data_IF_216916255047
#
_entry.id   IF_216916255047
#
_cell.length_a   1.000
_cell.length_b   1.000
_cell.length_c   1.000
_cell.angle_alpha   90.00
_cell.angle_beta   90.00
_cell.angle_gamma   90.00
#
_symmetry.space_group_name_H-M   'P 1'
#
loop_
_entity.id
_entity.type
_entity.pdbx_description
1 polymer ?
#
# COMPACT_ATOMS: atom_id res chain seq x y z
N UNK A 1 2.09 -0.11 -5.40
CA UNK A 1 1.55 -0.10 -6.88
C UNK A 1 2.84 -0.62 -7.21
N UNK A 2 3.21 -2.05 -7.58
CA UNK A 2 4.17 -2.88 -8.40
C UNK A 2 3.84 -2.67 -9.83
N UNK A 3 4.65 -2.26 -11.01
CA UNK A 3 4.13 -2.18 -12.36
C UNK A 3 4.95 -3.75 -12.84
N UNK A 4 4.09 -4.76 -13.16
CA UNK A 4 4.32 -5.77 -14.05
C UNK A 4 4.56 -5.16 -15.43
N UNK A 5 5.55 -5.38 -15.79
CA UNK A 5 6.00 -5.11 -17.39
C UNK A 5 4.83 -6.04 -18.35
N UNK A 6 4.18 -5.87 -18.49
CA UNK A 6 3.59 -6.94 -20.12
C UNK A 6 1.74 -7.16 -19.65
N UNK A 7 1.52 -6.81 -18.89
CA UNK A 7 0.16 -6.60 -18.52
C UNK A 7 -0.63 -5.86 -18.85
N UNK A 8 -1.67 -5.66 -19.95
CA UNK A 8 -2.84 -4.63 -20.24
C UNK A 8 -3.26 -4.64 -19.23
N UNK A 9 -2.91 -3.37 -18.39
CA UNK A 9 -3.57 -3.07 -17.10
C UNK A 9 -4.52 -2.29 -17.44
N UNK A 10 -6.16 -2.54 -17.60
CA UNK A 10 -7.48 -2.62 -17.11
C UNK A 10 -7.56 -1.32 -15.91
N UNK A 11 -8.07 -0.50 -16.13
CA UNK A 11 -7.74 0.51 -15.29
C UNK A 11 -9.14 0.08 -14.45
N UNK A 12 -8.68 0.00 -13.14
CA UNK A 12 -9.68 -0.40 -11.42
C UNK A 12 -11.20 0.95 -11.48
N UNK A 13 -11.70 0.25 -12.29
CA UNK A 13 -12.83 1.68 -12.23
C UNK A 13 -13.64 2.04 -10.71
N UNK A 14 -13.67 1.31 -10.15
CA UNK A 14 -13.91 1.10 -8.70
C UNK A 14 -12.93 1.87 -8.10
N UNK A 15 -12.04 1.67 -7.77
CA UNK A 15 -10.68 2.15 -7.14
C UNK A 15 -10.19 3.82 -7.68
N UNK A 16 -10.61 4.11 -8.60
CA UNK A 16 -11.12 5.39 -9.13
C UNK A 16 -12.13 6.32 -8.85
N UNK A 17 -13.04 5.36 -8.80
CA UNK A 17 -14.67 5.86 -8.54
C UNK A 17 -14.54 6.83 -6.79
N UNK A 18 -13.91 5.58 -6.11
CA UNK A 18 -13.78 5.63 -4.72
C UNK A 18 -13.06 6.49 -3.96
N UNK A 19 -11.72 6.17 -4.75
CA UNK A 19 -10.39 6.85 -3.94
C UNK A 19 -9.59 7.72 -4.95
N UNK A 20 -9.35 7.86 -6.11
CA UNK A 20 -9.00 8.37 -7.00
C UNK A 20 -9.76 9.73 -7.59
N UNK A 21 -10.29 10.10 -7.61
CA UNK A 21 -11.61 11.03 -7.69
C UNK A 21 -11.62 11.83 -6.67
N UNK A 22 -11.48 11.24 -5.88
CA UNK A 22 -11.69 11.85 -4.24
C UNK A 22 -10.35 12.81 -4.04
N UNK A 23 -9.18 12.02 -4.08
CA UNK A 23 -8.11 12.61 -3.78
C UNK A 23 -7.97 13.34 -5.54
N UNK A 24 -8.14 13.22 -6.46
CA UNK A 24 -8.54 14.52 -7.38
C UNK A 24 -9.23 15.59 -6.87
N UNK A 25 -10.64 15.45 -6.77
CA UNK A 25 -10.85 16.95 -6.54
C UNK A 25 -10.70 17.25 -5.20
N UNK A 26 -9.98 16.97 -3.93
CA UNK A 26 -9.39 17.58 -3.18
C UNK A 26 -8.17 17.94 -3.57
N UNK A 27 -7.87 17.41 -3.92
CA UNK A 27 -6.05 17.55 -3.94
C UNK A 27 -5.20 18.03 -5.64
N UNK A 28 -5.95 17.88 -6.46
CA UNK A 28 -5.81 18.28 -8.17
C UNK A 28 -6.42 19.26 -8.20
N UNK A 29 -5.32 20.26 -8.75
CA UNK A 29 -5.53 21.62 -8.67
C UNK A 29 -6.31 22.02 -10.02
N UNK A 30 -7.41 21.38 -10.30
CA UNK A 30 -8.24 20.92 -11.75
C UNK A 30 -9.59 22.01 -11.86
N UNK A 31 -9.23 22.63 -13.21
CA UNK A 31 -10.31 24.25 -13.23
C UNK A 31 -11.32 23.38 -13.74
N UNK A 32 -11.87 21.67 -14.35
CA UNK A 32 -12.82 21.28 -15.39
C UNK A 32 -13.51 20.43 -14.14
N UNK A 33 -14.43 19.74 -14.85
CA UNK A 33 -14.89 18.44 -14.14
C UNK A 33 -13.96 17.43 -14.48
N UNK A 34 -13.96 16.47 -14.08
CA UNK A 34 -13.31 15.15 -13.50
C UNK A 34 -14.33 14.18 -14.81
N UNK A 35 -13.25 13.24 -15.22
CA UNK A 35 -14.13 11.94 -15.74
C UNK A 35 -14.67 10.92 -15.47
N UNK A 36 -16.14 10.73 -15.50
CA UNK A 36 -16.95 9.75 -14.56
C UNK A 36 -15.97 8.19 -14.62
N UNK A 37 -14.83 7.99 -15.35
CA UNK A 37 -14.59 6.98 -15.66
C UNK A 37 -12.73 6.75 -15.34
N UNK A 38 -11.98 5.59 -14.97
CA UNK A 38 -11.00 5.47 -15.09
C UNK A 38 -10.15 5.52 -16.79
N UNK A 39 -10.91 5.01 -17.26
CA UNK A 39 -10.54 4.42 -18.49
C UNK A 39 -9.96 6.28 -19.31
N UNK A 40 -11.04 6.97 -18.73
CA UNK A 40 -11.38 8.39 -19.50
C UNK A 40 -10.27 9.58 -18.95
N UNK A 41 -10.33 9.18 -17.82
CA UNK A 41 -9.36 9.90 -17.15
C UNK A 41 -7.32 9.59 -17.47
N UNK A 42 -7.74 8.13 -17.43
CA UNK A 42 -6.32 7.93 -17.57
C UNK A 42 -5.99 7.87 -18.98
N UNK A 43 -6.74 8.18 -20.17
CA UNK A 43 -6.68 8.38 -21.73
C UNK A 43 -6.01 9.79 -21.44
N UNK A 44 -7.06 10.82 -21.00
CA UNK A 44 -6.38 12.61 -20.66
C UNK A 44 -5.43 12.18 -19.73
N UNK A 45 -4.70 11.49 -19.20
CA UNK A 45 -3.21 11.78 -18.36
C UNK A 45 -3.62 12.27 -16.99
N UNK A 46 -5.00 12.18 -16.45
CA UNK A 46 -5.45 12.68 -15.18
C UNK A 46 -5.08 11.39 -14.41
N UNK A 47 -4.91 11.42 -13.58
CA UNK A 47 -4.59 10.07 -12.30
C UNK A 47 -3.99 10.81 -11.18
N UNK A 48 -4.25 10.53 -9.45
CA UNK A 48 -3.54 10.72 -8.48
C UNK A 48 -1.88 10.57 -8.74
N UNK A 49 -1.29 11.40 -8.38
CA UNK A 49 -0.03 11.65 -7.95
C UNK A 49 0.00 10.62 -6.55
N UNK A 50 1.51 10.36 -6.49
CA UNK A 50 1.66 9.71 -5.32
C UNK A 50 1.90 10.88 -3.81
N UNK A 51 2.19 11.67 -4.47
CA UNK A 51 2.51 13.22 -3.35
C UNK A 51 0.56 13.46 -2.80
N UNK A 52 -0.08 13.08 -3.66
CA UNK A 52 -2.08 13.33 -3.27
C UNK A 52 -2.33 12.26 -2.51
N UNK A 53 -1.93 10.80 -3.06
CA UNK A 53 -2.01 9.85 -2.19
C UNK A 53 -1.48 10.05 -0.97
N UNK A 54 -0.25 10.52 -0.66
CA UNK A 54 0.37 11.17 1.25
C UNK A 54 -0.50 11.47 1.82
N UNK A 55 -0.99 12.41 0.62
CA UNK A 55 -1.29 13.87 1.76
C UNK A 55 -3.08 12.84 1.94
N UNK A 56 -3.77 12.06 0.99
CA UNK A 56 -4.91 11.83 1.38
C UNK A 56 -4.74 10.93 2.49
N UNK A 57 -3.96 10.29 2.62
CA UNK A 57 -3.70 9.17 4.17
C UNK A 57 -3.25 10.22 5.29
N UNK A 58 -2.77 11.59 4.81
CA UNK A 58 -2.46 12.27 6.10
C UNK A 58 -3.71 13.45 6.01
N UNK A 59 -4.34 13.57 5.72
CA UNK A 59 -5.66 14.33 6.11
C UNK A 59 -6.57 13.50 6.89
N UNK A 60 -6.61 14.41 8.38
CA UNK A 60 -7.35 13.72 9.39
C UNK A 60 -9.47 13.65 9.06
N UNK A 61 -9.65 14.37 8.05
CA UNK A 61 -11.12 14.26 7.56
C UNK A 61 -11.07 13.23 6.76
N UNK A 62 -10.07 12.25 6.41
CA UNK A 62 -10.19 10.86 5.52
C UNK A 62 -10.62 10.11 6.45
N UNK A 63 -9.94 9.59 7.70
CA UNK A 63 -10.19 9.03 8.34
C UNK A 63 -11.39 9.10 9.31
N UNK A 64 -12.06 10.57 9.00
CA UNK A 64 -13.38 10.67 9.81
C UNK A 64 -14.22 10.43 9.02
N UNK A 65 -14.11 10.87 7.76
CA UNK A 65 -15.48 10.26 6.73
C UNK A 65 -15.40 8.79 6.72
N UNK A 66 -14.75 7.62 6.66
CA UNK A 66 -14.70 6.38 6.11
C UNK A 66 -13.08 6.07 6.82
N UNK A 67 -13.46 5.00 7.10
CA UNK A 67 -12.51 4.11 7.76
C UNK A 67 -11.33 3.39 6.54
N UNK A 68 -10.24 3.81 6.46
CA UNK A 68 -9.09 3.66 5.86
C UNK A 68 -9.41 2.13 5.07
N UNK A 69 -9.45 1.64 3.71
CA UNK A 69 -9.60 0.75 2.86
C UNK A 69 -8.24 -0.27 3.48
N UNK A 70 -8.54 -1.40 3.22
CA UNK A 70 -7.47 -2.34 3.70
C UNK A 70 -6.19 -2.42 3.41
N UNK A 71 -5.91 -1.93 2.15
CA UNK A 71 -4.72 -1.69 1.51
C UNK A 71 -3.73 -0.74 1.76
N UNK A 72 -4.21 0.34 2.75
CA UNK A 72 -3.13 1.18 3.02
C UNK A 72 -4.23 1.27 4.30
N UNK A 73 -4.49 0.75 5.43
CA UNK A 73 -4.87 0.70 6.60
C UNK A 73 -3.85 0.05 7.33
N UNK A 74 -3.06 0.83 8.66
CA UNK A 74 -2.07 0.14 10.02
C UNK A 74 -2.86 -1.46 9.95
N UNK A 75 -1.78 -2.15 9.47
CA UNK A 75 -1.92 -3.89 9.79
C UNK A 75 -2.07 -3.83 11.15
N UNK A 76 -1.72 -3.89 12.21
CA UNK A 76 -2.01 -3.63 13.38
C UNK A 76 -3.34 -3.56 13.89
N UNK A 77 -4.09 -2.71 13.19
CA UNK A 77 -5.79 -2.57 13.11
C UNK A 77 -6.59 -3.36 12.38
N UNK A 78 -5.82 -3.91 11.80
CA UNK A 78 -6.48 -4.92 10.88
C UNK A 78 -6.56 -6.76 11.20
N UNK A 79 -5.43 -6.62 12.07
CA UNK A 79 -4.80 -8.24 12.40
C UNK A 79 -4.74 -8.21 13.89
N UNK A 80 -5.27 -7.07 14.68
CA UNK A 80 -5.32 -6.86 15.99
C UNK A 80 -4.96 -8.14 16.64
N UNK A 81 -3.19 -8.24 16.91
CA UNK A 81 -2.43 -8.55 16.74
C UNK A 81 -2.19 -9.06 19.41
N UNK A 82 -2.72 -7.68 19.52
CA UNK A 82 -3.13 -7.64 21.17
C UNK A 82 -4.49 -8.33 21.72
N UNK A 83 -5.10 -8.67 20.52
CA UNK A 83 -6.29 -9.24 20.83
C UNK A 83 -6.53 -10.85 20.11
N UNK A 84 -5.70 -11.53 19.70
CA UNK A 84 -5.94 -12.50 18.61
C UNK A 84 -4.15 -13.16 18.95
N UNK A 85 -4.30 -14.37 19.95
CA UNK A 85 -3.30 -14.92 19.77
C UNK A 85 -3.06 -15.98 18.53
N UNK A 86 -2.07 -14.90 17.79
CA UNK A 86 -1.42 -16.13 16.52
C UNK A 86 -0.35 -17.07 16.99
N UNK A 87 -0.73 -18.29 16.10
CA UNK A 87 0.42 -19.33 16.13
C UNK A 87 1.54 -18.65 14.80
N UNK A 88 1.16 -18.02 14.09
CA UNK A 88 2.13 -18.00 13.01
C UNK A 88 1.58 -16.47 12.18
N UNK A 89 2.79 -15.78 12.25
CA UNK A 89 2.67 -14.35 11.00
C UNK A 89 4.16 -14.44 10.08
N UNK A 90 3.58 -14.65 9.33
CA UNK A 90 4.48 -14.64 7.63
C UNK A 90 4.28 -13.14 7.53
N UNK A 91 5.17 -12.77 6.86
CA UNK A 91 6.03 -11.61 5.92
C UNK A 91 6.01 -11.67 4.54
N UNK A 92 5.65 -10.92 3.19
CA UNK A 92 5.55 -11.05 2.41
C UNK A 92 7.07 -11.29 1.50
N UNK A 93 8.28 -11.02 2.63
CA UNK A 93 9.33 -10.50 2.22
C UNK A 93 9.80 -12.15 2.04
N UNK A 94 9.08 -12.65 3.35
CA UNK A 94 9.46 -13.91 2.94
C UNK A 94 7.97 -15.12 2.75
N UNK A 95 7.47 -14.61 1.85
CA UNK A 95 6.37 -15.88 1.55
C UNK A 95 6.23 -17.30 1.26
N UNK A 96 7.34 -17.27 0.49
CA UNK A 96 7.61 -18.54 -0.05
C UNK A 96 8.29 -19.87 1.35
N UNK A 97 9.35 -19.45 1.91
CA UNK A 97 9.28 -19.78 2.87
C UNK A 97 8.22 -20.08 4.49
N UNK A 98 8.14 -19.17 4.46
CA UNK A 98 6.65 -19.19 5.37
C UNK A 98 5.23 -19.59 5.14
N UNK A 99 5.63 -19.84 4.23
CA UNK A 99 4.18 -20.80 3.19
C UNK A 99 5.00 -21.99 3.34
N UNK A 100 6.07 -22.61 3.04
CA UNK A 100 6.39 -24.32 3.18
C UNK A 100 6.51 -24.13 5.12
N UNK A 101 6.75 -23.48 5.64
CA UNK A 101 7.09 -23.64 7.04
C UNK A 101 4.64 -23.70 7.53
N UNK A 102 4.14 -22.80 7.24
CA UNK A 102 2.60 -22.99 7.70
C UNK A 102 2.31 -24.00 7.28
N UNK A 103 2.92 -24.65 6.07
CA UNK A 103 2.03 -25.72 5.67
C UNK A 103 2.86 -27.21 6.45
N UNK A 104 3.92 -27.09 6.89
CA UNK A 104 4.75 -28.33 7.78
C UNK A 104 4.07 -28.25 9.38
N UNK A 105 3.52 -26.92 9.96
CA UNK A 105 2.94 -26.64 10.98
C UNK A 105 1.59 -27.05 10.92
N UNK A 106 0.71 -27.30 9.75
CA UNK A 106 -0.80 -27.61 9.53
C UNK A 106 -0.09 -28.86 9.36
N UNK A 107 1.25 -29.90 9.08
CA UNK A 107 1.03 -31.44 8.39
C UNK A 107 0.31 -31.45 7.03
N UNK A 108 0.46 -30.73 6.61
CA UNK A 108 -0.25 -30.67 5.29
C UNK A 108 0.68 -30.90 4.26
N UNK A 109 1.89 -30.45 4.20
CA UNK A 109 3.52 -30.19 3.43
C UNK A 109 3.10 -31.87 2.60
N UNK A 110 2.69 -32.41 2.75
CA UNK A 110 2.69 -33.98 1.81
C UNK A 110 1.50 -33.76 0.71
N UNK A 111 0.59 -33.24 0.88
CA UNK A 111 -0.48 -32.85 0.35
C UNK A 111 -0.78 -31.60 -0.97
N UNK A 112 0.29 -30.48 -0.18
CA UNK A 112 -0.19 -29.44 -0.76
C UNK A 112 1.58 -28.45 -0.77
N UNK A 113 1.67 -27.65 -2.14
CA UNK A 113 3.25 -27.27 -1.88
C UNK A 113 2.90 -25.68 -2.74
N UNK A 114 3.40 -24.62 -1.60
CA UNK A 114 3.27 -23.10 -2.29
C UNK A 114 3.84 -23.18 -3.30
N UNK A 115 3.08 -22.48 -4.62
CA UNK A 115 3.58 -22.25 -5.79
C UNK A 115 5.00 -21.43 -5.92
N UNK A 116 5.83 -21.60 -6.60
CA UNK A 116 6.85 -21.03 -6.81
C UNK A 116 6.23 -20.15 -8.22
N UNK A 117 6.71 -18.49 -7.57
CA UNK A 117 6.18 -17.58 -8.53
C UNK A 117 7.68 -16.11 -8.41
N UNK A 118 7.28 -15.48 -9.51
CA UNK A 118 7.97 -14.34 -9.48
C UNK A 118 7.74 -13.35 -8.37
N UNK A 119 9.08 -13.33 -7.76
CA UNK A 119 8.96 -12.58 -6.39
C UNK A 119 8.59 -11.22 -6.82
N UNK A 120 7.27 -10.64 -7.18
CA UNK A 120 6.90 -8.96 -7.84
C UNK A 120 7.15 -8.37 -6.48
N UNK A 121 8.08 -7.87 -6.30
CA UNK A 121 8.27 -6.99 -5.14
C UNK A 121 8.52 -5.68 -5.34
N UNK A 122 8.03 -4.65 -5.08
CA UNK A 122 8.27 -3.30 -5.15
C UNK A 122 10.15 -2.89 -5.20
N UNK A 123 10.41 -2.24 -6.27
CA UNK A 123 12.38 -2.40 -6.06
C UNK A 123 12.64 -1.18 -5.44
N UNK A 124 13.33 -0.79 -4.78
CA UNK A 124 14.56 -0.32 -3.68
C UNK A 124 14.42 0.87 -4.52
N UNK A 125 14.51 1.22 -5.91
CA UNK A 125 14.25 2.13 -6.81
C UNK A 125 13.45 3.16 -6.83
N UNK A 126 12.45 2.01 -7.03
CA UNK A 126 11.07 2.86 -7.45
C UNK A 126 10.75 3.35 -6.04
N UNK A 127 10.80 2.91 -4.92
CA UNK A 127 10.66 3.38 -3.19
C UNK A 127 11.37 4.79 -2.98
N UNK A 128 12.48 4.76 -3.56
CA UNK A 128 13.64 6.21 -3.34
C UNK A 128 12.94 7.08 -4.81
N UNK A 129 12.18 6.57 -5.71
CA UNK A 129 12.20 7.58 -6.49
C UNK A 129 10.51 8.62 -6.14
N UNK A 130 9.71 7.82 -5.77
CA UNK A 130 7.94 7.92 -5.05
C UNK A 130 8.94 9.18 -4.09
N UNK A 131 9.89 8.55 -3.25
CA UNK A 131 9.20 9.32 -1.75
C UNK A 131 10.45 10.50 -2.04
N UNK A 132 11.56 10.84 -3.14
CA UNK A 132 12.57 11.73 -3.45
C UNK A 132 11.63 13.13 -3.45
N UNK A 133 10.37 13.16 -4.35
CA UNK A 133 9.66 14.11 -4.37
C UNK A 133 8.10 14.74 -3.38
N UNK A 134 8.88 13.83 -2.23
CA UNK A 134 7.74 14.48 -0.73
C UNK A 134 8.69 15.01 0.12
N UNK A 135 8.11 15.96 0.75
CA UNK A 135 8.56 16.61 2.00
C UNK A 135 8.71 16.15 2.72
N UNK A 136 10.63 16.05 3.53
CA UNK A 136 10.62 14.97 4.95
C UNK A 136 9.59 15.34 5.67
N UNK A 137 8.82 16.38 5.84
CA UNK A 137 7.88 16.52 7.21
C UNK A 137 7.06 15.63 6.96
N UNK A 138 6.77 15.76 5.27
CA UNK A 138 5.33 14.27 5.24
C UNK A 138 5.95 13.28 5.00
N UNK A 139 6.67 12.77 5.10
CA UNK A 139 7.50 11.45 5.01
C UNK A 139 7.20 11.65 6.91
N UNK A 140 8.10 12.31 7.03
CA UNK A 140 7.94 11.96 9.02
C UNK A 140 6.45 11.42 9.53
N UNK A 141 5.20 12.59 8.92
CA UNK A 141 3.87 12.32 9.94
C UNK A 141 3.21 11.03 9.08
N UNK A 142 3.43 10.46 7.94
CA UNK A 142 3.71 9.10 7.22
C UNK A 142 3.97 7.80 7.85
N UNK A 143 5.46 8.29 8.45
CA UNK A 143 6.11 6.98 9.40
C UNK A 143 5.01 7.31 11.12
N UNK A 144 5.14 8.30 11.33
CA UNK A 144 4.08 8.50 12.58
C UNK A 144 2.99 7.51 12.55
N UNK A 145 1.78 7.90 11.42
CA UNK A 145 0.62 7.03 10.77
C UNK A 145 0.94 5.75 10.96
N UNK A 146 2.09 5.20 10.64
CA UNK A 146 2.75 3.54 10.39
C UNK A 146 3.63 2.88 11.32
N UNK A 147 4.01 4.01 12.28
CA UNK A 147 4.93 3.68 13.47
C UNK A 147 4.49 2.61 14.24
N UNK A 148 3.09 2.47 14.65
CA UNK A 148 3.20 1.27 15.44
C UNK A 148 3.48 -0.46 14.60
N UNK A 149 2.82 -0.51 13.02
CA UNK A 149 3.27 -1.49 12.49
C UNK A 149 4.64 -1.78 12.20
N UNK A 150 5.44 -0.82 12.60
CA UNK A 150 7.09 -1.16 12.49
C UNK A 150 7.81 -1.73 13.73
N UNK A 151 7.41 -0.88 14.97
CA UNK A 151 7.37 -1.42 15.89
C UNK A 151 7.23 -2.70 16.42
N UNK A 152 6.14 -3.34 16.10
CA UNK A 152 5.26 -4.45 16.83
C UNK A 152 5.46 -5.67 15.74
N UNK A 153 5.81 -5.19 14.62
CA UNK A 153 6.12 -6.53 13.32
C UNK A 153 7.77 -6.30 13.60
N UNK A 154 8.50 -5.87 14.07
CA UNK A 154 10.11 -5.31 13.99
C UNK A 154 10.62 -5.28 12.58
N UNK A 155 10.36 -4.62 12.05
CA UNK A 155 10.87 -3.60 11.03
C UNK A 155 11.89 -2.83 11.14
N UNK A 156 12.75 -1.99 10.70
CA UNK A 156 13.56 -1.02 11.27
C UNK A 156 12.77 0.14 10.69
N UNK A 157 13.47 1.10 11.02
CA UNK A 157 12.71 2.61 10.77
C UNK A 157 13.62 2.48 9.30
N UNK A 158 12.28 3.95 8.73
CA UNK A 158 13.09 3.61 6.87
C UNK A 158 14.11 4.84 7.13
N UNK A 159 14.70 5.05 7.60
CA UNK A 159 15.84 5.94 7.56
C UNK A 159 15.99 6.74 5.95
N UNK A 160 16.66 5.98 5.12
CA UNK A 160 16.62 6.05 3.79
C UNK A 160 15.21 7.45 3.44
N UNK A 161 14.31 7.04 3.94
CA UNK A 161 12.96 8.05 3.55
C UNK A 161 12.93 8.98 4.37
N UNK A 162 13.30 9.12 5.52
CA UNK A 162 13.11 10.47 6.68
C UNK A 162 14.21 11.22 6.80
N UNK A 163 15.51 11.04 5.90
CA UNK A 163 16.57 11.88 6.07
C UNK A 163 17.31 12.45 5.04
N UNK A 164 16.77 11.87 3.71
CA UNK A 164 17.65 12.43 2.62
C UNK A 164 16.48 12.91 1.41
#
# INVERSE_FOLDING_TARGET
MVRQSGCVTVPNEDFYKQFGSVMLRRYANLSGSLPETAAEAFAAGIKPTFQQFITYLLDPETERESIFNEHWRQVYRLCHPCQVKYDFIGRLESLETDAEHLLKLLEVDHLLHFPSGARNRTAASWERDWFAQIPIAMRRELYKLYEPDFELFGYPKPDSTLHQ
#
